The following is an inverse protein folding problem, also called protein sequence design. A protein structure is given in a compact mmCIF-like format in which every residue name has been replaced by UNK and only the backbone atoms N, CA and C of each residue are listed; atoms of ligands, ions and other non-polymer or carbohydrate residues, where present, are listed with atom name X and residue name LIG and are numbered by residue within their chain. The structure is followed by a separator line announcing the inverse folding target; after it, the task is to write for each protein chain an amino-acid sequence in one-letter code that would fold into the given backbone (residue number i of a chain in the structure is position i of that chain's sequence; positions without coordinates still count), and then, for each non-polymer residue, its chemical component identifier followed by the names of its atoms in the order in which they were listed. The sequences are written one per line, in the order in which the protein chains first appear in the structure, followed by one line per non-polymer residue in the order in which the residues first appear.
data_IF_401526109734
#
_entry.id   IF_401526109734
#
_cell.length_a   1.000
_cell.length_b   1.000
_cell.length_c   1.000
_cell.angle_alpha   90.00
_cell.angle_beta   90.00
_cell.angle_gamma   90.00
#
_symmetry.space_group_name_H-M   'P 1'
#
loop_
_entity.id
_entity.type
_entity.pdbx_description
1 polymer ?
#
# COMPACT_ATOMS: atom_id res chain seq x y z
N UNK A 1 -2.78 8.67 29.63
CA UNK A 1 -2.97 8.37 28.64
C UNK A 1 -2.48 9.09 27.33
N UNK A 2 -1.07 8.85 27.24
CA UNK A 2 -0.63 10.07 26.30
C UNK A 2 -1.06 10.50 24.69
N UNK A 3 -1.31 11.44 24.31
CA UNK A 3 -1.89 12.45 23.20
C UNK A 3 -1.83 12.12 22.03
N UNK A 4 -2.79 11.01 21.34
CA UNK A 4 -2.49 10.50 20.01
C UNK A 4 -2.80 11.32 18.67
N UNK A 5 -2.55 12.73 18.75
CA UNK A 5 -2.90 13.96 17.47
C UNK A 5 -1.69 13.57 16.67
N UNK A 6 -0.44 12.76 16.95
CA UNK A 6 0.19 12.83 16.35
C UNK A 6 0.48 11.39 15.28
N UNK A 7 -0.29 10.32 15.84
CA UNK A 7 -0.17 8.57 15.45
C UNK A 7 -1.82 9.03 14.30
N UNK A 8 -2.60 10.36 14.96
CA UNK A 8 -3.57 10.22 14.10
C UNK A 8 -3.56 10.87 12.21
N UNK A 9 -1.75 11.49 12.14
CA UNK A 9 -1.38 11.59 10.80
C UNK A 9 -0.81 10.53 10.08
N UNK A 10 -0.55 9.51 10.61
CA UNK A 10 0.04 8.12 10.00
C UNK A 10 -0.58 7.13 9.33
N UNK A 11 -1.71 7.23 9.40
CA UNK A 11 -2.96 6.26 8.81
C UNK A 11 -3.94 6.81 8.15
N UNK A 12 -3.60 6.87 6.82
CA UNK A 12 -4.85 6.85 5.47
C UNK A 12 -5.82 5.95 5.46
N UNK A 13 -7.25 6.39 5.38
CA UNK A 13 -8.37 5.76 5.37
C UNK A 13 -8.01 4.80 4.21
N UNK A 14 -9.16 3.43 3.66
CA UNK A 14 -9.22 2.81 2.63
C UNK A 14 -9.90 3.87 0.95
N UNK A 15 -10.66 5.08 2.03
CA UNK A 15 -11.18 5.85 0.97
C UNK A 15 -11.03 6.71 0.80
N UNK A 16 -10.09 7.28 1.37
CA UNK A 16 -8.91 8.02 1.13
C UNK A 16 -7.37 7.74 0.14
N UNK A 17 -7.49 6.72 0.81
CA UNK A 17 -6.16 6.03 -0.52
C UNK A 17 -6.98 5.65 -1.89
N UNK A 18 -8.21 5.10 -2.31
CA UNK A 18 -9.09 4.78 -3.42
C UNK A 18 -8.81 6.49 -3.85
N UNK A 19 -9.15 7.31 -3.51
CA UNK A 19 -9.45 8.91 -3.92
C UNK A 19 -7.97 8.87 -4.37
N UNK A 20 -7.18 9.11 -3.34
CA UNK A 20 -5.72 9.42 -3.93
C UNK A 20 -5.09 8.86 -5.53
N UNK A 21 -5.35 7.95 -5.25
CA UNK A 21 -4.55 6.69 -6.57
C UNK A 21 -5.46 6.70 -7.90
N UNK A 22 -6.89 7.50 -7.37
CA UNK A 22 -7.70 7.91 -8.24
C UNK A 22 -7.97 6.07 -8.44
N UNK A 23 -8.31 5.14 -8.20
CA UNK A 23 -8.88 3.67 -9.26
C UNK A 23 -9.84 3.80 -8.22
N UNK A 24 -10.69 2.48 -8.45
CA UNK A 24 -12.18 1.86 -8.17
C UNK A 24 -11.26 0.77 -6.71
N UNK A 25 -12.17 0.72 -5.14
CA UNK A 25 -12.30 0.11 -4.46
C UNK A 25 -11.77 -1.07 -4.81
N UNK A 26 -12.07 -2.02 -5.95
CA UNK A 26 -12.17 -3.32 -5.96
C UNK A 26 -10.76 -3.38 -6.91
N UNK A 27 -10.66 -2.18 -7.03
CA UNK A 27 -8.41 -2.43 -7.63
C UNK A 27 -7.61 -2.58 -6.67
N UNK A 28 -7.68 -1.50 -5.64
CA UNK A 28 -7.00 -1.76 -4.09
C UNK A 28 -7.14 -2.96 -3.58
N UNK A 29 -8.19 -3.25 -3.39
CA UNK A 29 -8.12 -4.91 -3.31
C UNK A 29 -8.09 -5.52 -3.81
N UNK A 30 -7.81 -5.64 -5.09
CA UNK A 30 -7.07 -7.24 -5.61
C UNK A 30 -5.84 -6.15 -5.52
N UNK A 31 -4.76 -5.34 -5.41
CA UNK A 31 -3.88 -5.14 -5.08
C UNK A 31 -3.18 -5.81 -3.96
N UNK A 32 -3.63 -5.13 -2.75
CA UNK A 32 -4.03 -5.91 -1.59
C UNK A 32 -3.28 -7.47 -1.45
N UNK A 33 -4.48 -7.90 -2.20
CA UNK A 33 -4.16 -9.73 -2.36
C UNK A 33 -3.11 -9.78 -2.68
N UNK A 34 -2.28 -9.61 -3.85
CA UNK A 34 -1.21 -9.74 -4.33
C UNK A 34 -0.02 -9.26 -3.74
N UNK A 35 -0.26 -8.41 -2.71
CA UNK A 35 1.55 -7.51 -2.75
C UNK A 35 1.45 -7.21 -1.22
N UNK A 36 2.00 -8.43 -0.48
CA UNK A 36 1.84 -8.82 1.29
C UNK A 36 1.86 -7.28 1.93
N UNK A 37 2.71 -6.28 1.29
CA UNK A 37 3.17 -5.10 2.22
C UNK A 37 1.99 -4.45 2.20
N UNK A 38 1.26 -4.52 1.27
CA UNK A 38 0.18 -3.58 1.33
C UNK A 38 -1.03 -3.98 2.23
N UNK A 39 -0.80 -5.31 3.20
CA UNK A 39 -1.67 -5.72 3.86
C UNK A 39 -2.62 -4.42 4.64
N UNK A 40 -3.92 -4.15 5.14
CA UNK A 40 -3.95 -2.51 5.98
C UNK A 40 -4.36 -3.04 7.40
N UNK A 41 -4.02 -2.10 8.11
CA UNK A 41 -4.42 -2.17 9.67
C UNK A 41 -5.54 -2.16 9.60
N UNK A 42 -6.13 -2.80 10.40
CA UNK A 42 -7.79 -2.63 10.60
C UNK A 42 -8.38 -2.13 12.18
N UNK A 43 -9.08 -1.29 11.80
CA UNK A 43 -10.11 -1.14 13.23
C UNK A 43 -11.64 -1.16 13.07
N UNK A 44 -11.92 -2.41 13.51
CA UNK A 44 -13.45 -2.99 13.47
C UNK A 44 -13.28 -3.05 11.88
N UNK A 45 -14.34 -2.33 11.36
CA UNK A 45 -15.10 -2.68 9.82
C UNK A 45 -14.15 -1.84 9.15
N UNK A 46 -13.09 -0.75 9.61
CA UNK A 46 -12.63 0.42 8.44
C UNK A 46 -10.34 -0.19 8.62
N UNK A 47 -10.73 -0.22 7.22
CA UNK A 47 -8.74 0.08 6.71
C UNK A 47 -8.32 1.14 6.52
N UNK A 48 -7.08 1.08 7.44
CA UNK A 48 -6.22 2.28 7.54
C UNK A 48 -4.83 1.94 6.80
N UNK A 49 -3.83 2.83 5.61
CA UNK A 49 -2.67 2.30 5.59
C UNK A 49 -1.39 3.24 6.44
N UNK A 50 -0.30 2.80 6.31
CA UNK A 50 0.31 3.48 6.85
C UNK A 50 0.87 4.05 5.65
N UNK A 51 1.90 5.40 5.66
CA UNK A 51 2.67 6.37 5.10
C UNK A 51 3.27 5.76 4.30
N UNK A 52 4.20 4.80 4.54
CA UNK A 52 5.06 3.67 3.28
C UNK A 52 3.95 2.80 3.04
N UNK A 53 2.85 2.25 2.92
CA UNK A 53 2.27 1.66 2.30
C UNK A 53 1.32 2.64 1.40
N UNK A 54 1.32 3.77 1.13
CA UNK A 54 0.74 5.01 0.86
C UNK A 54 1.71 5.24 -0.19
N UNK A 55 2.88 5.28 -0.06
CA UNK A 55 3.95 5.89 -0.79
C UNK A 55 4.23 4.47 -1.68
N UNK A 56 4.61 3.24 -1.10
CA UNK A 56 4.04 2.20 -2.06
C UNK A 56 3.38 1.87 -3.57
N UNK A 57 1.71 1.93 -2.79
CA UNK A 57 0.90 2.17 -3.90
C UNK A 57 0.79 3.19 -4.79
N UNK A 58 1.23 4.26 -4.30
CA UNK A 58 1.82 5.47 -5.61
C UNK A 58 2.51 4.89 -5.99
N UNK A 59 3.66 4.34 -5.83
CA UNK A 59 4.91 3.85 -6.57
C UNK A 59 4.22 2.57 -7.89
N UNK A 60 3.22 1.75 -7.34
CA UNK A 60 3.08 0.46 -7.62
C UNK A 60 1.76 1.07 -9.37
N UNK A 61 1.20 2.53 -8.38
CA UNK A 61 -0.11 3.08 -9.37
C UNK A 61 0.99 3.33 -11.03
N UNK A 62 2.61 3.86 -10.59
CA UNK A 62 3.10 4.43 -11.62
C UNK A 62 3.53 3.94 -12.70
N UNK A 63 4.22 2.40 -11.90
CA UNK A 63 4.47 1.11 -12.81
C UNK A 63 3.32 1.13 -13.33
N UNK A 64 2.21 0.64 -13.44
CA UNK A 64 0.90 -0.30 -14.24
C UNK A 64 0.48 0.70 -15.21
N UNK A 65 0.61 2.54 -14.59
CA UNK A 65 0.69 3.22 -15.40
C UNK A 65 1.82 3.26 -16.88
N UNK A 66 2.97 3.00 -16.79
CA UNK A 66 3.82 2.86 -17.43
C UNK A 66 4.29 1.14 -18.28
N UNK A 67 2.70 0.43 -18.23
CA UNK A 67 2.32 -0.88 -18.32
C UNK A 67 3.04 -2.09 -17.84
N UNK A 68 3.88 -1.70 -16.90
CA UNK A 68 4.14 -3.14 -16.05
C UNK A 68 2.99 -3.67 -15.68
N UNK A 69 3.47 -5.20 -15.45
CA UNK A 69 2.48 -6.10 -14.92
C UNK A 69 2.09 -6.13 -12.95
N UNK A 70 1.20 -6.09 -12.33
CA UNK A 70 1.11 -6.22 -11.15
C UNK A 70 2.31 -7.91 -10.80
N UNK A 71 2.02 -8.80 -11.53
CA UNK A 71 3.29 -9.61 -11.15
C UNK A 71 4.26 -9.46 -11.06
N UNK A 72 4.95 -8.32 -12.35
CA UNK A 72 6.38 -8.22 -12.51
C UNK A 72 6.66 -7.60 -11.47
N UNK A 73 5.66 -6.72 -10.70
CA UNK A 73 6.12 -5.27 -9.65
C UNK A 73 6.38 -5.96 -8.90
N UNK A 74 5.09 -7.12 -7.97
CA UNK A 74 5.62 -8.42 -7.05
C UNK A 74 6.68 -8.65 -7.22
N UNK A 75 7.14 -9.48 -7.90
CA UNK A 75 8.31 -10.17 -8.07
C UNK A 75 9.96 -9.34 -8.02
N UNK A 76 9.61 -8.36 -8.78
CA UNK A 76 10.72 -7.21 -7.87
C UNK A 76 10.74 -6.69 -6.81
N UNK A 77 9.66 -6.21 -6.26
CA UNK A 77 9.94 -5.75 -4.81
C UNK A 77 10.16 -7.03 -4.05
N UNK A 78 10.47 -8.43 -4.30
CA UNK A 78 10.51 -9.47 -3.20
C UNK A 78 11.84 -9.63 -3.68
N UNK A 79 12.42 -9.71 -4.72
CA UNK A 79 14.18 -9.61 -4.83
C UNK A 79 14.75 -8.65 -4.30
N UNK A 80 14.23 -6.95 -4.17
CA UNK A 80 14.85 -6.32 -3.09
C UNK A 80 14.79 -6.72 -1.99
N UNK A 81 13.66 -6.51 -1.26
CA UNK A 81 13.81 -7.34 -0.17
C UNK A 81 14.96 -8.35 0.42
N UNK A 82 14.99 -9.52 -0.67
CA UNK A 82 15.93 -10.70 -0.73
C UNK A 82 17.45 -10.23 -0.51
N UNK A 83 17.48 -9.20 -1.38
CA UNK A 83 18.82 -8.75 -1.23
C UNK A 83 18.91 -7.55 -0.08
N UNK A 84 17.81 -6.81 0.40
CA UNK A 84 18.18 -6.41 1.81
C UNK A 84 18.71 -7.02 2.73
N UNK A 85 17.70 -8.39 2.97
CA UNK A 85 18.45 -9.45 4.19
C UNK A 85 19.58 -10.05 4.03
N UNK A 86 19.90 -10.24 2.97
CA UNK A 86 21.37 -11.49 2.80
C UNK A 86 22.59 -9.69 2.55
N UNK A 87 22.52 -8.83 2.92
CA UNK A 87 23.80 -7.97 3.00
C UNK A 87 23.96 -7.47 4.17
#
# INVERSE_FOLDING_TARGET
MKNNKEEEGLYISFSEVTKLLKVKPHILIYWEKKIPQLKPYRIANRKFYKRNQVNLLLKIKELLDEGYSLEGIRKNLKKRIFKSFNL
#
